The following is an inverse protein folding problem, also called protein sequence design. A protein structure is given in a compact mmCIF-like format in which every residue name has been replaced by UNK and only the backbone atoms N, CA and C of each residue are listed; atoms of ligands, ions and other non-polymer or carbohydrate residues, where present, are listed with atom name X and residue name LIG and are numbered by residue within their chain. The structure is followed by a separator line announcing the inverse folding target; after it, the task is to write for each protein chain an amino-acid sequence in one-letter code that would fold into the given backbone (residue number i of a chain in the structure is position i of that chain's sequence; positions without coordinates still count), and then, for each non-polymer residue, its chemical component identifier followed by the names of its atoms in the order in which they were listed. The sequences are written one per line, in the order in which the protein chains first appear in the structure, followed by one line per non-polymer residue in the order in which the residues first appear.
data_IF_230620544273
#
_entry.id   IF_230620544273
#
_cell.length_a   1.000
_cell.length_b   1.000
_cell.length_c   1.000
_cell.angle_alpha   90.00
_cell.angle_beta   90.00
_cell.angle_gamma   90.00
#
_symmetry.space_group_name_H-M   'P 1'
#
loop_
_entity.id
_entity.type
_entity.pdbx_description
1 polymer ?
#
# COMPACT_ATOMS: atom_id res chain seq x y z
N UNK A 1 -30.82 3.22 5.76
CA UNK A 1 -30.37 4.38 6.36
C UNK A 1 -28.63 4.12 6.08
N UNK A 2 -27.81 4.00 7.10
CA UNK A 2 -26.73 3.66 7.59
C UNK A 2 -26.33 2.70 6.88
N UNK A 3 -26.48 1.37 7.12
CA UNK A 3 -26.15 0.25 7.35
C UNK A 3 -25.75 -0.12 5.30
N UNK A 4 -27.02 0.15 4.26
CA UNK A 4 -26.85 -0.28 3.07
C UNK A 4 -25.60 0.46 1.73
N UNK A 5 -25.79 2.06 2.42
CA UNK A 5 -24.30 2.77 1.72
C UNK A 5 -22.95 1.60 2.49
N UNK A 6 -22.68 1.01 3.78
CA UNK A 6 -21.36 0.49 4.03
C UNK A 6 -21.26 -0.55 2.79
N UNK A 7 -22.47 -1.62 2.93
CA UNK A 7 -22.47 -2.62 1.90
C UNK A 7 -21.79 -2.56 0.84
N UNK A 8 -22.95 -1.31 0.21
CA UNK A 8 -22.28 -0.95 -1.32
C UNK A 8 -21.06 -0.52 -1.67
N UNK A 9 -20.31 -0.09 -0.72
CA UNK A 9 -19.13 0.96 -0.90
C UNK A 9 -18.15 -0.92 -0.23
N UNK A 10 -18.39 -1.35 0.43
CA UNK A 10 -17.43 -2.66 0.76
C UNK A 10 -17.31 -3.63 -0.58
N UNK A 11 -18.66 -3.66 -1.16
CA UNK A 11 -18.68 -4.67 -2.06
C UNK A 11 -18.32 -4.01 -3.43
N UNK A 12 -17.91 -2.62 -4.20
CA UNK A 12 -17.33 -1.80 -4.94
C UNK A 12 -16.25 -1.24 -4.73
N UNK A 13 -16.10 -1.81 -3.66
CA UNK A 13 -14.23 -1.74 -3.26
C UNK A 13 -13.49 -3.40 -3.47
N UNK A 14 -14.46 -4.03 -3.33
CA UNK A 14 -14.27 -5.84 -3.78
C UNK A 14 -14.29 -6.06 -5.31
N UNK A 15 -14.78 -4.84 -5.73
CA UNK A 15 -15.21 -5.15 -7.49
C UNK A 15 -13.98 -4.61 -8.08
N UNK A 16 -13.14 -3.50 -7.57
CA UNK A 16 -12.16 -2.49 -8.19
C UNK A 16 -10.78 -3.26 -7.65
N UNK A 17 -10.98 -3.63 -6.28
CA UNK A 17 -9.95 -4.63 -5.95
C UNK A 17 -9.75 -6.02 -7.24
N UNK A 18 -10.62 -6.31 -7.08
CA UNK A 18 -11.04 -7.76 -8.11
C UNK A 18 -10.20 -7.13 -9.77
N UNK A 19 -10.72 -6.22 -10.29
CA UNK A 19 -9.88 -5.53 -11.54
C UNK A 19 -9.24 -5.16 -11.46
N UNK A 20 -8.18 -4.56 -10.54
CA UNK A 20 -6.85 -4.19 -10.42
C UNK A 20 -5.74 -4.96 -10.66
N UNK A 21 -6.47 -6.42 -9.68
CA UNK A 21 -5.81 -7.36 -9.63
C UNK A 21 -5.67 -8.11 -11.01
N UNK A 22 -6.45 -8.60 -11.53
CA UNK A 22 -6.73 -8.26 -12.89
C UNK A 22 -6.11 -7.56 -14.19
N UNK A 23 -5.79 -6.35 -13.80
CA UNK A 23 -4.60 -5.68 -14.58
C UNK A 23 -3.44 -5.89 -14.58
N UNK A 24 -2.74 -6.47 -12.88
CA UNK A 24 -1.71 -6.56 -12.53
C UNK A 24 -1.31 -7.99 -13.41
N UNK A 25 -2.24 -9.10 -12.89
CA UNK A 25 -2.22 -10.17 -13.86
C UNK A 25 -1.92 -9.99 -15.34
N UNK A 26 -2.46 -9.11 -16.19
CA UNK A 26 -2.68 -8.99 -17.07
C UNK A 26 -1.08 -7.74 -17.76
N UNK A 27 -0.87 -7.25 -17.44
CA UNK A 27 -0.06 -6.23 -17.17
C UNK A 27 1.72 -6.65 -17.19
N UNK A 28 1.70 -7.07 -16.08
CA UNK A 28 2.80 -7.68 -15.35
C UNK A 28 3.59 -6.50 -14.98
N UNK A 29 3.08 -5.45 -14.63
CA UNK A 29 3.82 -4.12 -14.33
C UNK A 29 5.69 -4.50 -13.65
N UNK A 30 6.69 -3.76 -13.78
CA UNK A 30 8.07 -4.37 -13.55
C UNK A 30 7.70 -3.75 -11.78
N UNK A 31 7.26 -2.72 -11.77
CA UNK A 31 7.27 -2.30 -10.37
C UNK A 31 5.51 -1.51 -9.93
N UNK A 32 5.20 -1.75 -8.67
CA UNK A 32 4.36 -0.68 -8.26
C UNK A 32 4.53 -0.29 -7.19
N UNK A 33 4.28 1.45 -7.39
CA UNK A 33 4.20 2.31 -6.40
C UNK A 33 3.00 3.03 -5.67
N UNK A 34 3.07 2.39 -4.57
CA UNK A 34 1.54 2.97 -3.46
C UNK A 34 1.70 3.42 -2.75
N UNK A 35 0.77 4.47 -1.81
CA UNK A 35 0.71 5.20 -1.04
C UNK A 35 -0.32 4.38 0.17
N UNK A 36 -1.12 3.30 -0.28
CA UNK A 36 -1.70 3.30 0.39
C UNK A 36 -3.11 3.08 -0.09
N UNK A 37 -4.87 3.10 0.25
CA UNK A 37 -4.69 2.83 1.63
C UNK A 37 -5.18 1.32 1.25
N UNK A 38 -5.74 0.76 2.25
CA UNK A 38 -5.75 -0.79 2.12
C UNK A 38 -5.78 -1.82 1.12
N UNK A 39 -6.67 -1.34 0.15
CA UNK A 39 -6.47 -2.15 -1.19
C UNK A 39 -5.39 -2.13 -1.81
N UNK A 40 -4.16 -1.49 -1.72
CA UNK A 40 -2.61 -1.78 -2.34
C UNK A 40 -2.27 -3.10 -2.01
N UNK A 41 -2.41 -3.50 -0.47
CA UNK A 41 -1.95 -4.74 0.33
C UNK A 41 -2.20 -5.61 -1.10
N UNK A 42 -3.30 -6.37 -1.04
CA UNK A 42 -3.69 -7.93 -2.01
C UNK A 42 -2.95 -7.71 -3.32
N UNK A 43 -3.12 -6.25 -4.16
CA UNK A 43 -3.03 -5.35 -5.12
C UNK A 43 -0.95 -5.93 -5.31
N UNK A 44 -0.59 -4.79 -4.42
CA UNK A 44 1.23 -5.35 -4.18
C UNK A 44 1.52 -6.47 -3.81
N UNK A 45 1.14 -6.98 -2.99
CA UNK A 45 1.30 -8.40 -2.74
C UNK A 45 0.79 -9.97 -4.11
N UNK A 46 -0.13 -9.62 -4.60
CA UNK A 46 -0.03 -10.10 -5.66
C UNK A 46 0.99 -9.96 -6.96
N UNK A 47 1.24 -8.90 -7.16
CA UNK A 47 2.24 -8.09 -8.10
C UNK A 47 3.23 -8.74 -7.73
N UNK A 48 3.81 -9.00 -6.26
CA UNK A 48 5.09 -9.37 -5.61
C UNK A 48 5.26 -11.12 -6.16
N UNK A 49 4.59 -11.67 -5.82
CA UNK A 49 4.28 -13.11 -6.14
C UNK A 49 4.62 -13.33 -7.88
N UNK A 50 4.43 -12.43 -8.81
CA UNK A 50 4.80 -12.43 -10.32
C UNK A 50 5.62 -11.63 -10.25
N UNK A 51 6.81 -11.66 -9.25
CA UNK A 51 8.05 -10.64 -9.22
C UNK A 51 8.18 -8.99 -9.81
N UNK A 52 6.97 -8.49 -9.97
CA UNK A 52 6.75 -7.20 -9.51
C UNK A 52 7.64 -6.63 -8.56
N UNK A 53 9.07 -5.28 -8.55
CA UNK A 53 9.12 -4.74 -7.39
C UNK A 53 7.92 -3.80 -6.94
N UNK A 54 8.17 -3.98 -5.47
CA UNK A 54 6.78 -2.75 -4.50
C UNK A 54 8.11 -1.64 -4.41
N UNK A 55 6.88 -0.52 -4.57
CA UNK A 55 7.56 0.63 -3.85
C UNK A 55 6.44 1.09 -3.13
N UNK A 56 6.71 1.21 -1.94
CA UNK A 56 5.73 1.68 -0.91
C UNK A 56 6.13 2.80 -0.20
N UNK A 57 5.26 4.10 -0.39
CA UNK A 57 5.22 5.31 0.57
C UNK A 57 4.11 5.79 1.58
N UNK A 58 4.97 5.21 2.72
CA UNK A 58 3.85 5.51 3.58
C UNK A 58 3.13 7.13 3.79
N UNK A 59 2.04 7.48 4.12
CA UNK A 59 1.60 8.47 4.14
C UNK A 59 1.64 9.50 5.04
N UNK A 60 2.01 10.71 4.98
CA UNK A 60 2.36 12.07 5.35
C UNK A 60 1.70 12.31 6.76
N UNK A 61 0.42 11.48 6.55
CA UNK A 61 -0.29 11.60 7.85
C UNK A 61 0.18 11.24 9.29
N UNK A 62 0.94 9.64 9.00
CA UNK A 62 1.70 9.07 10.27
C UNK A 62 2.86 9.56 10.65
N UNK A 63 2.82 10.33 11.36
CA UNK A 63 3.97 10.91 12.37
C UNK A 63 4.78 9.99 13.21
N UNK A 64 3.93 9.72 14.21
CA UNK A 64 4.48 8.67 14.86
C UNK A 64 4.70 7.33 14.87
N UNK A 65 3.48 6.77 14.40
CA UNK A 65 3.36 5.29 14.22
C UNK A 65 3.00 5.12 12.67
N UNK A 66 3.44 3.78 12.04
CA UNK A 66 2.89 3.31 10.85
C UNK A 66 1.50 3.06 10.38
N UNK A 67 0.70 3.47 9.65
CA UNK A 67 -0.64 2.78 9.31
C UNK A 67 -0.42 1.31 9.23
N UNK A 68 -1.52 0.51 9.86
CA UNK A 68 -1.96 -0.59 8.80
C UNK A 68 -1.28 -1.14 8.13
N UNK A 69 -1.63 -0.23 6.62
CA UNK A 69 -1.02 -1.06 5.63
C UNK A 69 0.17 -0.51 5.78
N UNK A 70 0.93 0.23 6.32
CA UNK A 70 2.19 0.70 6.33
C UNK A 70 3.26 -0.85 6.70
N UNK A 71 2.28 -1.16 7.80
CA UNK A 71 3.12 -2.21 9.14
C UNK A 71 2.90 -3.41 8.34
N UNK A 72 1.80 -3.41 7.35
CA UNK A 72 2.09 -5.12 6.18
C UNK A 72 3.11 -4.63 5.40
N UNK A 73 2.72 -3.44 4.75
CA UNK A 73 3.76 -3.21 3.12
C UNK A 73 5.40 -3.58 3.53
N UNK A 74 5.64 -2.85 4.90
CA UNK A 74 7.15 -2.59 5.13
C UNK A 74 7.52 -4.45 5.14
N UNK A 75 6.75 -5.42 5.38
CA UNK A 75 7.35 -6.77 4.92
C UNK A 75 7.33 -7.12 4.18
N UNK A 76 6.48 -6.62 2.77
CA UNK A 76 6.54 -6.77 1.55
C UNK A 76 7.08 -5.65 0.50
N UNK A 77 7.13 -4.82 0.58
CA UNK A 77 7.46 -3.90 0.24
C UNK A 77 9.74 -4.08 -0.24
N UNK A 78 10.22 -3.83 -1.54
CA UNK A 78 11.21 -4.20 -1.93
C UNK A 78 12.11 -2.76 -1.40
N UNK A 79 11.03 -1.87 -1.37
CA UNK A 79 11.69 -0.12 -1.18
C UNK A 79 10.38 0.79 -0.21
N UNK A 80 11.03 0.67 0.86
CA UNK A 80 9.54 1.12 2.02
C UNK A 80 10.09 2.67 2.28
N UNK A 81 9.40 3.55 2.09
CA UNK A 81 9.19 4.99 2.39
C UNK A 81 8.88 5.35 3.49
N UNK A 82 9.60 6.57 3.98
CA UNK A 82 8.71 7.05 5.43
C UNK A 82 9.43 8.50 5.47
N UNK A 83 8.31 9.60 5.75
CA UNK A 83 8.01 11.10 5.30
C UNK A 83 8.70 11.42 6.70
N UNK A 84 8.67 11.14 7.90
CA UNK A 84 9.04 11.64 9.43
C UNK A 84 10.13 10.83 9.65
N UNK A 85 10.81 11.42 10.62
CA UNK A 85 12.31 10.67 11.55
C UNK A 85 12.05 9.85 12.30
N UNK A 86 10.91 10.43 12.81
CA UNK A 86 10.25 8.83 14.42
C UNK A 86 9.89 7.99 13.45
N UNK A 87 9.36 7.76 12.04
CA UNK A 87 8.97 6.64 12.01
C UNK A 87 10.52 5.77 12.05
N UNK A 88 11.01 6.41 10.65
CA UNK A 88 12.76 5.63 10.77
C UNK A 88 13.40 5.42 11.66
N UNK A 89 13.30 5.75 13.00
CA UNK A 89 13.67 5.19 13.99
C UNK A 89 12.99 3.66 14.99
N UNK A 90 11.69 3.90 14.18
CA UNK A 90 10.78 3.00 14.73
C UNK A 90 10.89 1.78 13.18
N UNK A 91 11.16 1.76 12.11
CA UNK A 91 11.07 1.00 11.10
C UNK A 91 12.45 1.28 10.38
N UNK A 92 13.25 0.50 10.84
CA UNK A 92 15.24 0.87 10.51
C UNK A 92 15.36 0.45 9.15
N UNK A 93 14.65 -0.50 8.48
CA UNK A 93 14.99 -0.66 6.72
C UNK A 93 14.02 0.32 6.03
N UNK A 94 13.37 1.21 6.76
CA UNK A 94 12.65 2.23 6.01
C UNK A 94 13.83 3.77 5.38
N UNK A 95 12.99 3.53 4.12
CA UNK A 95 14.28 5.00 3.53
C UNK A 95 13.44 6.05 3.99
N UNK A 96 14.10 7.36 4.76
CA UNK A 96 13.91 8.49 5.16
C UNK A 96 13.74 9.64 4.13
N UNK A 97 12.93 10.20 3.14
CA UNK A 97 12.81 10.57 2.43
C UNK A 97 12.49 12.19 2.57
N UNK A 98 11.71 12.61 3.78
CA UNK A 98 11.46 13.61 3.94
C UNK A 98 9.74 13.90 3.41
N UNK A 99 9.45 15.84 3.31
CA UNK A 99 8.09 15.34 2.48
C UNK A 99 8.10 14.65 1.14
N UNK A 100 7.25 13.96 1.46
CA UNK A 100 6.52 13.33 -0.58
C UNK A 100 5.34 13.33 -0.57
N UNK A 101 4.37 12.95 -1.33
CA UNK A 101 3.18 13.13 -1.67
C UNK A 101 1.95 13.47 -0.63
#
# INVERSE_FOLDING_TARGET
GKSTGKIAAAFLTLLVAMQAIFIVLRVRPKAILSTGPAIAVPISIVGKLLGTRIIFVETGSRVRSPSLTGRIMYRWADLFFVQWPQLKEKMPNAIYAGRLI
#
